data_IF_832053160655
#
_entry.id   IF_832053160655
#
_cell.length_a   1.000
_cell.length_b   1.000
_cell.length_c   1.000
_cell.angle_alpha   90.00
_cell.angle_beta   90.00
_cell.angle_gamma   90.00
#
_symmetry.space_group_name_H-M   'P 1'
#
loop_
_entity.id
_entity.type
_entity.pdbx_description
1 polymer ?
2 non-polymer ?
3 water ?
#
# COMPACT_ATOMS: atom_id res chain seq x y z
N UNK A 19 0.56 1.00 37.01
CA UNK A 19 -0.29 2.05 37.65
C UNK A 19 -0.73 3.11 36.63
N UNK A 20 0.24 3.83 36.06
CA UNK A 20 0.00 4.72 34.91
C UNK A 20 0.57 4.08 33.63
N UNK A 21 0.83 2.78 33.69
CA UNK A 21 1.60 2.09 32.67
C UNK A 21 0.86 0.94 32.04
N UNK A 22 0.71 1.01 30.74
CA UNK A 22 0.05 -0.06 30.01
C UNK A 22 1.08 -1.09 29.58
N UNK A 23 0.59 -2.26 29.23
CA UNK A 23 1.48 -3.29 28.77
C UNK A 23 1.12 -3.73 27.36
N UNK A 24 2.14 -4.19 26.68
CA UNK A 24 1.99 -4.81 25.37
C UNK A 24 2.92 -6.01 25.31
N UNK A 25 2.54 -6.99 24.49
CA UNK A 25 3.35 -8.13 24.18
C UNK A 25 3.51 -8.22 22.65
N UNK A 26 4.76 -8.36 22.21
CA UNK A 26 5.10 -8.74 20.86
C UNK A 26 5.45 -10.22 20.89
N UNK A 27 4.77 -11.02 20.08
CA UNK A 27 5.02 -12.47 19.99
C UNK A 27 5.69 -12.81 18.69
N UNK A 28 6.99 -12.93 18.74
CA UNK A 28 7.80 -13.14 17.56
C UNK A 28 7.56 -14.49 16.91
N UNK A 29 6.97 -15.43 17.63
CA UNK A 29 6.63 -16.75 17.09
C UNK A 29 5.30 -16.80 16.36
N UNK A 30 4.48 -15.74 16.46
CA UNK A 30 3.16 -15.73 15.80
C UNK A 30 3.24 -14.88 14.53
N UNK A 31 3.71 -15.49 13.45
CA UNK A 31 3.96 -14.81 12.21
C UNK A 31 2.65 -14.60 11.46
N UNK A 32 2.48 -13.38 10.96
CA UNK A 32 1.31 -13.00 10.17
C UNK A 32 1.77 -12.81 8.71
N UNK A 33 1.38 -11.73 8.04
CA UNK A 33 1.73 -11.57 6.64
C UNK A 33 3.15 -11.09 6.39
N UNK A 34 3.71 -11.56 5.30
CA UNK A 34 4.99 -11.06 4.85
C UNK A 34 4.78 -9.71 4.17
N UNK A 35 5.60 -8.75 4.54
CA UNK A 35 5.51 -7.42 3.98
C UNK A 35 6.14 -7.40 2.59
N UNK A 36 5.38 -6.85 1.62
CA UNK A 36 5.85 -6.63 0.28
C UNK A 36 6.40 -5.24 0.10
N UNK A 37 5.77 -4.23 0.73
CA UNK A 37 6.31 -2.90 0.72
C UNK A 37 5.31 -1.76 0.78
N UNK A 38 5.83 -0.59 0.49
CA UNK A 38 5.12 0.68 0.64
C UNK A 38 5.51 1.59 -0.48
N UNK A 39 4.57 2.40 -0.95
CA UNK A 39 4.93 3.40 -1.90
C UNK A 39 3.82 4.28 -2.37
N UNK A 40 3.82 4.55 -3.66
CA UNK A 40 2.87 5.47 -4.23
C UNK A 40 2.84 5.48 -5.75
N UNK A 41 2.03 6.40 -6.28
CA UNK A 41 1.70 6.48 -7.71
C UNK A 41 2.55 7.54 -8.43
N UNK A 42 3.00 7.18 -9.63
CA UNK A 42 3.49 8.13 -10.61
C UNK A 42 2.51 8.10 -11.76
N UNK A 43 2.17 9.29 -12.29
CA UNK A 43 1.29 9.41 -13.45
C UNK A 43 1.74 10.57 -14.32
N UNK A 44 2.71 10.31 -15.21
CA UNK A 44 3.37 11.33 -16.00
C UNK A 44 2.53 11.84 -17.18
N UNK A 45 1.28 11.38 -17.30
CA UNK A 45 0.35 11.92 -18.29
C UNK A 45 -0.62 12.90 -17.65
N UNK A 46 -1.21 12.53 -16.52
CA UNK A 46 -2.14 13.43 -15.81
C UNK A 46 -1.42 14.57 -15.07
N UNK A 47 -0.23 14.28 -14.55
CA UNK A 47 0.59 15.28 -13.85
C UNK A 47 2.04 15.16 -14.31
N UNK A 48 2.93 15.99 -13.76
CA UNK A 48 4.34 15.91 -14.13
C UNK A 48 4.98 14.66 -13.53
N UNK A 49 5.85 14.03 -14.34
CA UNK A 49 6.66 12.91 -13.90
C UNK A 49 7.51 13.33 -12.71
N UNK A 50 7.90 12.36 -11.90
CA UNK A 50 8.94 12.58 -10.91
C UNK A 50 10.23 13.00 -11.64
N UNK A 51 10.94 13.95 -11.06
CA UNK A 51 12.25 14.34 -11.55
C UNK A 51 13.32 13.35 -11.08
N UNK A 52 14.53 13.40 -11.69
CA UNK A 52 15.53 12.46 -11.17
C UNK A 52 15.75 12.56 -9.66
N UNK A 53 15.82 13.79 -9.14
CA UNK A 53 16.02 14.03 -7.70
C UNK A 53 14.86 13.43 -6.92
N UNK A 54 13.64 13.58 -7.44
CA UNK A 54 12.45 13.07 -6.75
C UNK A 54 12.38 11.55 -6.76
N UNK A 55 12.87 10.92 -7.82
CA UNK A 55 12.91 9.46 -7.86
C UNK A 55 13.80 8.93 -6.73
N UNK A 56 14.96 9.57 -6.52
CA UNK A 56 15.90 9.16 -5.45
C UNK A 56 15.29 9.38 -4.08
N UNK A 57 14.68 10.54 -3.88
CA UNK A 57 13.97 10.82 -2.64
C UNK A 57 12.87 9.80 -2.34
N UNK A 58 12.15 9.37 -3.36
CA UNK A 58 11.05 8.43 -3.13
C UNK A 58 11.53 7.01 -2.81
N UNK A 59 12.47 6.51 -3.62
CA UNK A 59 12.82 5.07 -3.61
C UNK A 59 14.19 4.75 -3.01
N UNK A 60 14.97 5.78 -2.72
CA UNK A 60 16.18 5.62 -1.92
C UNK A 60 15.78 5.52 -0.47
N UNK A 61 16.65 4.93 0.35
CA UNK A 61 16.38 4.85 1.78
C UNK A 61 17.45 5.48 2.65
N UNK A 62 18.14 6.49 2.11
CA UNK A 62 19.09 7.30 2.85
C UNK A 62 18.35 8.30 3.72
N UNK A 63 19.11 9.07 4.49
CA UNK A 63 18.54 10.13 5.33
C UNK A 63 17.80 11.10 4.42
N UNK A 64 16.58 11.45 4.82
CA UNK A 64 15.74 12.39 4.09
C UNK A 64 15.08 11.77 2.85
N UNK A 65 15.12 10.44 2.73
CA UNK A 65 14.46 9.74 1.61
C UNK A 65 13.37 8.82 2.19
N UNK A 66 12.35 8.55 1.40
CA UNK A 66 11.12 7.90 1.88
C UNK A 66 11.29 6.39 2.03
N UNK A 67 12.23 5.80 1.31
CA UNK A 67 12.43 4.36 1.39
C UNK A 67 11.28 3.57 0.80
N UNK A 68 10.59 4.14 -0.17
CA UNK A 68 9.50 3.38 -0.83
C UNK A 68 10.09 2.19 -1.60
N UNK A 69 9.33 1.11 -1.65
CA UNK A 69 9.72 -0.10 -2.33
C UNK A 69 8.68 -0.61 -3.34
N UNK A 70 7.57 0.14 -3.50
CA UNK A 70 6.58 -0.14 -4.52
C UNK A 70 6.27 1.16 -5.29
N UNK A 71 6.32 1.04 -6.60
CA UNK A 71 5.89 2.07 -7.52
C UNK A 71 4.63 1.54 -8.22
N UNK A 72 3.55 2.33 -8.17
CA UNK A 72 2.39 2.04 -9.00
C UNK A 72 2.37 3.02 -10.17
N UNK A 73 2.04 2.47 -11.34
CA UNK A 73 1.90 3.26 -12.56
C UNK A 73 0.57 2.87 -13.22
N UNK A 74 0.20 3.66 -14.23
CA UNK A 74 -1.00 3.39 -15.01
C UNK A 74 -0.64 2.78 -16.37
N UNK A 75 -1.57 1.99 -16.87
CA UNK A 75 -1.53 1.43 -18.23
C UNK A 75 -2.38 2.30 -19.15
N UNK A 76 -1.72 3.13 -19.94
CA UNK A 76 -2.46 4.07 -20.76
C UNK A 76 -3.25 3.36 -21.85
N UNK A 77 -4.47 3.85 -22.08
CA UNK A 77 -5.31 3.35 -23.18
C UNK A 77 -4.66 3.61 -24.55
N UNK A 78 -3.80 4.62 -24.61
CA UNK A 78 -3.08 4.98 -25.83
C UNK A 78 -1.63 4.57 -25.69
N UNK A 79 -1.23 3.58 -26.49
CA UNK A 79 0.11 3.01 -26.39
C UNK A 79 1.22 3.99 -26.72
N UNK A 80 0.86 5.09 -27.38
CA UNK A 80 1.85 6.13 -27.67
C UNK A 80 2.34 6.87 -26.43
N UNK A 81 1.58 6.77 -25.33
CA UNK A 81 1.97 7.32 -24.02
C UNK A 81 2.85 6.42 -23.15
N UNK A 82 2.95 5.15 -23.52
CA UNK A 82 3.63 4.18 -22.67
C UNK A 82 5.09 4.56 -22.33
N UNK A 83 5.80 5.11 -23.31
CA UNK A 83 7.20 5.53 -23.12
C UNK A 83 7.37 6.51 -21.96
N UNK A 84 6.34 7.27 -21.62
CA UNK A 84 6.44 8.25 -20.55
C UNK A 84 6.62 7.60 -19.19
N UNK A 85 6.31 6.31 -19.06
CA UNK A 85 6.42 5.63 -17.78
C UNK A 85 7.82 5.13 -17.47
N UNK A 86 8.64 5.01 -18.50
CA UNK A 86 9.84 4.18 -18.44
C UNK A 86 10.92 4.69 -17.48
N UNK A 87 11.21 5.99 -17.54
CA UNK A 87 12.37 6.55 -16.82
C UNK A 87 12.20 6.34 -15.31
N UNK A 88 11.03 6.67 -14.82
CA UNK A 88 10.73 6.56 -13.41
C UNK A 88 10.66 5.09 -13.00
N UNK A 89 10.02 4.23 -13.79
CA UNK A 89 9.92 2.81 -13.42
C UNK A 89 11.28 2.10 -13.40
N UNK A 90 12.12 2.35 -14.41
CA UNK A 90 13.49 1.82 -14.42
C UNK A 90 14.22 2.23 -13.14
N UNK A 91 14.17 3.52 -12.83
CA UNK A 91 14.88 4.04 -11.68
C UNK A 91 14.36 3.44 -10.37
N UNK A 92 13.04 3.30 -10.24
CA UNK A 92 12.51 2.67 -9.06
C UNK A 92 13.06 1.25 -8.89
N UNK A 93 13.12 0.50 -9.99
CA UNK A 93 13.56 -0.91 -9.92
C UNK A 93 15.04 -0.95 -9.56
N UNK A 94 15.79 -0.01 -10.12
CA UNK A 94 17.24 0.03 -9.88
C UNK A 94 17.50 0.24 -8.38
N UNK A 95 16.62 1.04 -7.76
CA UNK A 95 16.70 1.36 -6.34
C UNK A 95 16.04 0.34 -5.43
N UNK A 96 15.58 -0.75 -6.02
CA UNK A 96 15.18 -1.94 -5.27
C UNK A 96 13.67 -2.11 -5.15
N UNK A 97 12.91 -1.24 -5.82
CA UNK A 97 11.45 -1.31 -5.79
C UNK A 97 10.88 -2.33 -6.78
N UNK A 98 9.63 -2.69 -6.57
CA UNK A 98 8.85 -3.45 -7.54
C UNK A 98 7.80 -2.53 -8.12
N UNK A 99 7.28 -2.88 -9.29
CA UNK A 99 6.36 -1.99 -10.02
C UNK A 99 5.08 -2.74 -10.37
N UNK A 100 3.91 -2.14 -10.06
CA UNK A 100 2.63 -2.69 -10.51
C UNK A 100 1.94 -1.64 -11.34
N UNK A 101 1.13 -2.11 -12.29
CA UNK A 101 0.52 -1.24 -13.26
C UNK A 101 -1.01 -1.45 -13.27
N UNK A 102 -1.75 -0.34 -13.31
CA UNK A 102 -3.22 -0.39 -13.32
C UNK A 102 -3.78 0.39 -14.50
N UNK A 103 -4.74 -0.19 -15.23
CA UNK A 103 -5.46 0.55 -16.28
C UNK A 103 -6.74 1.19 -15.76
N UNK A 104 -7.06 2.37 -16.31
CA UNK A 104 -8.33 3.07 -16.05
C UNK A 104 -9.34 2.81 -17.16
N UNK A 105 -8.88 2.78 -18.42
CA UNK A 105 -9.76 2.44 -19.55
C UNK A 105 -9.04 1.54 -20.53
N UNK A 106 -9.79 0.67 -21.18
CA UNK A 106 -9.26 0.05 -22.39
C UNK A 106 -9.16 1.07 -23.52
N UNK A 107 -8.38 0.74 -24.58
CA UNK A 107 -8.41 1.51 -25.82
C UNK A 107 -9.87 1.75 -26.26
N UNK A 108 -10.17 2.96 -26.72
CA UNK A 108 -11.55 3.35 -27.01
C UNK A 108 -12.26 2.44 -28.03
N UNK A 109 -11.51 1.84 -28.94
CA UNK A 109 -12.11 0.87 -29.89
C UNK A 109 -12.62 -0.43 -29.24
N UNK A 110 -12.33 -0.63 -27.94
CA UNK A 110 -12.82 -1.81 -27.20
C UNK A 110 -13.98 -1.53 -26.26
N UNK A 111 -14.34 -0.25 -26.12
CA UNK A 111 -15.32 0.20 -25.11
C UNK A 111 -16.71 0.38 -25.78
N UNK A 112 -17.76 0.19 -25.01
CA UNK A 112 -19.09 0.63 -25.44
C UNK A 112 -19.77 1.34 -24.28
N UNK A 113 -20.87 2.04 -24.60
CA UNK A 113 -21.63 2.72 -23.59
C UNK A 113 -22.88 1.95 -23.19
N UNK A 114 -23.37 2.27 -22.00
CA UNK A 114 -24.55 1.69 -21.46
C UNK A 114 -25.05 2.63 -20.39
N UNK A 115 -26.28 2.39 -19.96
CA UNK A 115 -26.92 3.12 -18.87
C UNK A 115 -26.80 2.33 -17.58
N UNK A 116 -26.25 2.95 -16.55
CA UNK A 116 -26.06 2.34 -15.24
C UNK A 116 -26.82 3.10 -14.17
N UNK A 117 -27.76 2.44 -13.49
CA UNK A 117 -28.55 3.08 -12.44
C UNK A 117 -29.18 4.37 -12.94
N UNK A 118 -29.72 4.33 -14.14
CA UNK A 118 -30.34 5.51 -14.75
C UNK A 118 -29.42 6.58 -15.32
N UNK A 119 -28.11 6.39 -15.17
CA UNK A 119 -27.15 7.36 -15.70
C UNK A 119 -26.64 6.87 -17.04
N UNK A 120 -26.87 7.65 -18.09
CA UNK A 120 -26.49 7.20 -19.43
C UNK A 120 -25.02 7.44 -19.77
N UNK A 121 -24.60 6.89 -20.90
CA UNK A 121 -23.28 7.15 -21.47
C UNK A 121 -22.10 6.67 -20.60
N UNK A 122 -22.36 5.63 -19.82
CA UNK A 122 -21.32 5.01 -18.98
C UNK A 122 -20.53 4.01 -19.82
N UNK A 123 -19.25 3.78 -19.44
CA UNK A 123 -18.33 2.98 -20.24
C UNK A 123 -18.14 1.58 -19.63
N UNK A 124 -18.11 0.59 -20.52
CA UNK A 124 -17.67 -0.74 -20.14
C UNK A 124 -16.89 -1.36 -21.30
N UNK A 125 -16.12 -2.39 -20.97
CA UNK A 125 -15.42 -3.17 -21.98
C UNK A 125 -16.44 -4.01 -22.73
N UNK A 126 -16.43 -3.94 -24.06
CA UNK A 126 -17.31 -4.78 -24.87
C UNK A 126 -17.05 -6.22 -24.57
N UNK A 127 -18.10 -7.01 -24.43
CA UNK A 127 -17.94 -8.42 -24.08
C UNK A 127 -17.16 -9.17 -25.15
N UNK A 128 -17.32 -8.74 -26.41
CA UNK A 128 -16.59 -9.34 -27.50
C UNK A 128 -15.12 -8.87 -27.65
N UNK A 129 -14.65 -8.04 -26.72
CA UNK A 129 -13.31 -7.54 -26.79
C UNK A 129 -12.46 -7.96 -25.60
N UNK A 130 -12.93 -8.92 -24.80
CA UNK A 130 -12.13 -9.36 -23.64
C UNK A 130 -10.79 -9.95 -24.03
N UNK A 131 -10.76 -10.73 -25.12
CA UNK A 131 -9.50 -11.26 -25.68
C UNK A 131 -8.57 -10.19 -26.19
N UNK A 132 -9.12 -9.17 -26.87
CA UNK A 132 -8.31 -8.07 -27.33
C UNK A 132 -7.75 -7.26 -26.17
N UNK A 133 -8.53 -7.19 -25.07
CA UNK A 133 -8.06 -6.51 -23.86
C UNK A 133 -6.87 -7.22 -23.21
N UNK A 134 -6.92 -8.54 -23.14
CA UNK A 134 -5.78 -9.34 -22.71
C UNK A 134 -4.56 -9.00 -23.56
N UNK A 135 -4.74 -8.94 -24.88
CA UNK A 135 -3.60 -8.61 -25.73
C UNK A 135 -3.04 -7.20 -25.47
N UNK A 136 -3.92 -6.21 -25.23
CA UNK A 136 -3.49 -4.86 -24.84
C UNK A 136 -2.63 -4.89 -23.57
N UNK A 137 -3.12 -5.58 -22.55
CA UNK A 137 -2.38 -5.68 -21.28
C UNK A 137 -1.04 -6.42 -21.50
N UNK A 138 -1.08 -7.52 -22.25
CA UNK A 138 0.14 -8.25 -22.57
C UNK A 138 1.12 -7.44 -23.39
N UNK A 139 0.63 -6.62 -24.31
CA UNK A 139 1.48 -5.71 -25.03
C UNK A 139 2.20 -4.73 -24.11
N UNK A 140 1.47 -4.18 -23.12
CA UNK A 140 2.08 -3.28 -22.16
C UNK A 140 3.18 -3.98 -21.35
N UNK A 141 2.90 -5.21 -20.93
CA UNK A 141 3.85 -5.99 -20.14
C UNK A 141 5.13 -6.17 -20.97
N UNK A 142 4.93 -6.54 -22.22
CA UNK A 142 6.06 -6.82 -23.11
C UNK A 142 6.86 -5.58 -23.41
N UNK A 143 6.19 -4.47 -23.70
CA UNK A 143 6.85 -3.19 -23.93
C UNK A 143 7.69 -2.79 -22.71
N UNK A 144 7.11 -2.83 -21.51
CA UNK A 144 7.87 -2.43 -20.33
C UNK A 144 9.07 -3.37 -20.07
N UNK A 145 8.87 -4.68 -20.29
CA UNK A 145 9.94 -5.65 -20.14
C UNK A 145 11.07 -5.33 -21.11
N UNK A 146 10.72 -5.01 -22.34
CA UNK A 146 11.73 -4.61 -23.33
C UNK A 146 12.51 -3.37 -22.90
N UNK A 147 11.88 -2.50 -22.11
CA UNK A 147 12.55 -1.29 -21.59
C UNK A 147 13.13 -1.44 -20.18
N UNK A 148 13.37 -2.68 -19.75
CA UNK A 148 14.03 -2.94 -18.47
C UNK A 148 13.11 -2.84 -17.26
N UNK A 149 11.80 -2.89 -17.51
CA UNK A 149 10.77 -2.81 -16.44
C UNK A 149 9.97 -4.11 -16.42
N UNK A 150 10.42 -5.06 -15.61
CA UNK A 150 9.72 -6.32 -15.44
C UNK A 150 8.66 -6.08 -14.39
N UNK A 151 7.41 -5.89 -14.84
CA UNK A 151 6.32 -5.62 -13.91
C UNK A 151 6.09 -6.73 -12.93
N UNK A 152 5.84 -6.35 -11.68
CA UNK A 152 5.52 -7.33 -10.65
C UNK A 152 4.11 -7.85 -10.89
N UNK A 153 3.23 -6.96 -11.33
CA UNK A 153 1.82 -7.33 -11.51
C UNK A 153 1.17 -6.30 -12.39
N UNK A 154 0.04 -6.73 -12.95
CA UNK A 154 -0.78 -5.84 -13.74
C UNK A 154 -2.23 -6.09 -13.34
N UNK A 155 -3.00 -5.01 -13.26
CA UNK A 155 -4.39 -5.08 -12.77
C UNK A 155 -5.41 -5.15 -13.92
N UNK A 156 -6.58 -5.73 -13.65
CA UNK A 156 -7.65 -5.80 -14.64
C UNK A 156 -8.26 -4.43 -14.84
N UNK A 157 -8.46 -3.70 -13.74
CA UNK A 157 -9.15 -2.41 -13.76
C UNK A 157 -8.98 -1.66 -12.44
N UNK A 158 -8.67 -0.38 -12.55
CA UNK A 158 -8.68 0.50 -11.41
C UNK A 158 -10.12 0.83 -11.01
N UNK A 159 -10.51 0.59 -9.78
CA UNK A 159 -11.86 0.99 -9.30
C UNK A 159 -12.98 0.70 -10.29
N UNK A 160 -13.17 -0.58 -10.60
CA UNK A 160 -14.26 -0.96 -11.49
C UNK A 160 -15.65 -0.63 -10.95
N UNK A 161 -15.74 -0.45 -9.62
CA UNK A 161 -17.00 -0.16 -8.94
C UNK A 161 -17.14 1.33 -8.52
N UNK A 162 -16.32 2.19 -9.09
CA UNK A 162 -16.45 3.63 -8.91
C UNK A 162 -15.99 4.37 -10.18
N UNK A 163 -16.57 3.95 -11.31
CA UNK A 163 -16.04 4.29 -12.63
C UNK A 163 -16.91 5.33 -13.35
N UNK A 164 -17.53 6.22 -12.59
CA UNK A 164 -18.20 7.38 -13.17
C UNK A 164 -17.36 8.09 -14.24
N UNK A 165 -16.04 8.12 -14.06
CA UNK A 165 -15.14 8.79 -14.97
C UNK A 165 -14.21 7.86 -15.72
N UNK A 166 -14.48 6.55 -15.68
CA UNK A 166 -13.67 5.59 -16.41
C UNK A 166 -14.52 4.37 -16.77
N UNK A 167 -13.97 3.16 -16.69
CA UNK A 167 -14.62 1.98 -17.20
C UNK A 167 -15.16 1.10 -16.08
N UNK A 168 -16.49 0.90 -16.06
CA UNK A 168 -17.15 0.07 -15.07
C UNK A 168 -17.07 -1.41 -15.38
N UNK A 169 -16.86 -2.22 -14.34
CA UNK A 169 -17.06 -3.66 -14.42
C UNK A 169 -17.93 -4.09 -13.25
N UNK A 170 -19.00 -4.80 -13.52
CA UNK A 170 -19.81 -5.41 -12.47
C UNK A 170 -19.02 -6.58 -11.87
N UNK A 171 -19.42 -7.05 -10.67
CA UNK A 171 -18.78 -8.22 -10.11
C UNK A 171 -18.74 -9.40 -11.10
N UNK A 172 -19.84 -9.64 -11.82
CA UNK A 172 -19.88 -10.79 -12.72
C UNK A 172 -19.03 -10.60 -13.98
N UNK A 173 -18.92 -9.37 -14.47
CA UNK A 173 -18.00 -9.04 -15.58
C UNK A 173 -16.53 -9.26 -15.20
N UNK A 174 -16.17 -8.77 -14.04
CA UNK A 174 -14.85 -9.03 -13.47
C UNK A 174 -14.61 -10.53 -13.29
N UNK A 175 -15.60 -11.25 -12.78
CA UNK A 175 -15.50 -12.70 -12.64
C UNK A 175 -15.28 -13.36 -13.98
N UNK A 176 -16.04 -12.96 -15.01
CA UNK A 176 -15.88 -13.60 -16.34
C UNK A 176 -14.47 -13.39 -16.84
N UNK A 177 -13.96 -12.18 -16.70
CA UNK A 177 -12.60 -11.92 -17.15
C UNK A 177 -11.56 -12.76 -16.39
N UNK A 178 -11.68 -12.77 -15.08
CA UNK A 178 -10.74 -13.53 -14.25
C UNK A 178 -10.80 -15.05 -14.52
N UNK A 179 -12.01 -15.57 -14.73
CA UNK A 179 -12.22 -16.99 -14.97
C UNK A 179 -11.81 -17.43 -16.37
N UNK A 180 -12.20 -16.64 -17.38
CA UNK A 180 -12.15 -17.08 -18.79
C UNK A 180 -10.99 -16.47 -19.60
N UNK A 181 -10.39 -15.39 -19.10
CA UNK A 181 -9.36 -14.66 -19.83
C UNK A 181 -8.03 -14.43 -19.10
N UNK A 182 -8.08 -14.17 -17.79
CA UNK A 182 -6.89 -13.64 -17.11
C UNK A 182 -5.71 -14.62 -17.03
N UNK A 183 -5.97 -15.92 -17.19
CA UNK A 183 -4.92 -16.93 -17.28
C UNK A 183 -3.98 -16.73 -18.46
N UNK A 184 -4.40 -15.93 -19.46
CA UNK A 184 -3.55 -15.62 -20.62
C UNK A 184 -2.62 -14.43 -20.43
N UNK A 185 -2.73 -13.75 -19.28
CA UNK A 185 -1.91 -12.60 -19.00
C UNK A 185 -0.53 -13.06 -18.55
N UNK A 186 0.50 -12.48 -19.15
CA UNK A 186 1.89 -12.90 -18.98
C UNK A 186 2.53 -12.14 -17.82
N UNK A 187 1.87 -12.16 -16.66
CA UNK A 187 2.30 -11.39 -15.51
C UNK A 187 1.40 -11.83 -14.37
N UNK A 188 1.81 -11.52 -13.14
CA UNK A 188 0.87 -11.64 -12.04
C UNK A 188 -0.33 -10.74 -12.32
N UNK A 189 -1.50 -11.27 -12.01
CA UNK A 189 -2.77 -10.55 -12.22
C UNK A 189 -3.30 -10.05 -10.87
N UNK A 190 -3.53 -8.75 -10.82
CA UNK A 190 -4.15 -8.09 -9.68
C UNK A 190 -5.62 -7.75 -9.96
N UNK A 191 -6.47 -7.95 -8.99
CA UNK A 191 -7.90 -7.62 -9.10
C UNK A 191 -8.47 -7.58 -7.70
N UNK A 192 -9.61 -6.91 -7.49
CA UNK A 192 -10.36 -6.07 -8.45
C UNK A 192 -10.13 -4.56 -8.24
N UNK A 193 -9.33 -4.16 -7.25
CA UNK A 193 -9.09 -2.74 -6.91
C UNK A 193 -10.41 -1.99 -6.71
N UNK A 194 -11.27 -2.56 -5.88
CA UNK A 194 -12.47 -1.84 -5.39
C UNK A 194 -12.08 -0.52 -4.71
N UNK A 195 -12.84 0.55 -4.99
CA UNK A 195 -12.52 1.87 -4.41
C UNK A 195 -12.49 1.87 -2.86
N UNK A 196 -13.28 0.99 -2.25
CA UNK A 196 -13.49 0.96 -0.80
C UNK A 196 -13.31 -0.46 -0.26
N UNK A 197 -12.64 -1.35 -1.02
CA UNK A 197 -12.48 -2.76 -0.59
C UNK A 197 -13.86 -3.41 -0.34
N UNK A 198 -14.77 -3.15 -1.28
CA UNK A 198 -16.09 -3.77 -1.20
C UNK A 198 -16.00 -5.21 -1.63
N UNK A 199 -16.37 -6.08 -0.71
CA UNK A 199 -16.18 -7.52 -0.90
C UNK A 199 -17.03 -8.10 -2.03
N UNK A 200 -18.13 -7.44 -2.39
CA UNK A 200 -18.93 -7.94 -3.54
C UNK A 200 -18.13 -7.96 -4.87
N UNK A 201 -17.07 -7.13 -4.99
CA UNK A 201 -16.24 -7.15 -6.19
C UNK A 201 -15.29 -8.33 -6.23
N UNK A 202 -14.87 -8.81 -5.06
CA UNK A 202 -13.85 -9.85 -4.98
C UNK A 202 -14.40 -11.24 -4.59
N UNK A 203 -15.52 -11.30 -3.87
CA UNK A 203 -16.05 -12.59 -3.44
C UNK A 203 -16.24 -13.57 -4.60
N UNK A 204 -16.77 -13.11 -5.75
CA UNK A 204 -16.95 -14.11 -6.81
C UNK A 204 -15.65 -14.73 -7.32
N UNK A 205 -14.58 -13.95 -7.32
CA UNK A 205 -13.26 -14.47 -7.73
C UNK A 205 -12.79 -15.56 -6.74
N UNK A 206 -12.87 -15.22 -5.46
CA UNK A 206 -12.39 -16.13 -4.44
C UNK A 206 -13.24 -17.40 -4.40
N UNK A 207 -14.52 -17.30 -4.73
CA UNK A 207 -15.43 -18.45 -4.69
C UNK A 207 -15.44 -19.27 -5.98
N UNK A 208 -14.69 -18.85 -6.99
CA UNK A 208 -14.61 -19.63 -8.23
C UNK A 208 -13.20 -20.15 -8.39
N UNK A 209 -13.01 -21.49 -8.36
CA UNK A 209 -11.66 -21.98 -8.40
C UNK A 209 -10.82 -21.58 -9.60
N UNK A 210 -11.39 -21.51 -10.81
CA UNK A 210 -10.58 -21.08 -11.97
C UNK A 210 -10.21 -19.61 -11.87
N UNK A 211 -11.15 -18.77 -11.46
CA UNK A 211 -10.85 -17.35 -11.33
C UNK A 211 -9.79 -17.14 -10.27
N UNK A 212 -9.94 -17.86 -9.16
CA UNK A 212 -8.99 -17.78 -8.06
C UNK A 212 -7.59 -18.23 -8.51
N UNK A 213 -7.55 -19.30 -9.30
CA UNK A 213 -6.29 -19.76 -9.82
C UNK A 213 -5.59 -18.72 -10.68
N UNK A 214 -6.38 -17.90 -11.40
CA UNK A 214 -5.83 -16.88 -12.28
C UNK A 214 -5.51 -15.54 -11.57
N UNK A 215 -5.98 -15.42 -10.33
CA UNK A 215 -5.64 -14.29 -9.48
C UNK A 215 -4.26 -14.53 -8.85
N UNK A 216 -3.42 -13.50 -8.82
CA UNK A 216 -2.19 -13.54 -8.01
C UNK A 216 -2.18 -12.57 -6.84
N UNK A 217 -2.79 -11.40 -7.02
CA UNK A 217 -2.80 -10.36 -5.99
C UNK A 217 -4.20 -9.82 -5.87
N UNK A 218 -4.75 -9.88 -4.67
CA UNK A 218 -6.00 -9.19 -4.37
C UNK A 218 -5.63 -7.74 -4.04
N UNK A 219 -6.02 -6.80 -4.92
CA UNK A 219 -5.74 -5.37 -4.75
C UNK A 219 -7.03 -4.69 -4.28
N UNK A 220 -6.88 -3.69 -3.39
CA UNK A 220 -8.03 -2.97 -2.82
C UNK A 220 -7.62 -1.52 -2.59
N UNK A 221 -8.55 -0.57 -2.76
CA UNK A 221 -8.34 0.78 -2.30
C UNK A 221 -9.09 1.00 -1.00
N UNK A 222 -8.75 2.09 -0.31
CA UNK A 222 -9.23 2.31 1.06
C UNK A 222 -10.09 3.55 1.27
N UNK A 223 -10.65 4.09 0.20
CA UNK A 223 -11.42 5.33 0.30
C UNK A 223 -12.72 5.09 1.05
N UNK A 224 -12.80 5.65 2.26
CA UNK A 224 -13.96 5.44 3.12
C UNK A 224 -14.05 4.06 3.79
N UNK A 225 -12.96 3.28 3.74
CA UNK A 225 -12.99 1.94 4.33
C UNK A 225 -12.78 2.05 5.82
N UNK A 226 -13.81 1.67 6.59
CA UNK A 226 -13.70 1.69 8.04
C UNK A 226 -12.98 0.45 8.53
N UNK A 227 -12.50 0.53 9.76
CA UNK A 227 -11.73 -0.56 10.33
C UNK A 227 -12.50 -1.86 10.39
N UNK A 228 -13.80 -1.80 10.70
CA UNK A 228 -14.61 -3.01 10.74
C UNK A 228 -14.69 -3.72 9.37
N UNK A 229 -14.43 -2.99 8.28
CA UNK A 229 -14.40 -3.56 6.93
C UNK A 229 -13.02 -3.91 6.42
N UNK A 230 -12.02 -3.86 7.30
CA UNK A 230 -10.67 -4.25 6.85
C UNK A 230 -10.35 -5.75 6.90
N UNK A 231 -10.89 -6.47 7.88
CA UNK A 231 -10.76 -7.92 7.81
C UNK A 231 -11.51 -8.50 6.61
N UNK A 232 -11.07 -9.67 6.14
CA UNK A 232 -11.73 -10.34 5.03
C UNK A 232 -11.68 -11.86 5.23
N UNK A 233 -12.64 -12.38 6.00
CA UNK A 233 -12.68 -13.81 6.31
C UNK A 233 -12.57 -14.70 5.10
N UNK A 234 -13.24 -14.34 4.00
CA UNK A 234 -13.23 -15.21 2.81
C UNK A 234 -11.82 -15.29 2.24
N UNK A 235 -11.06 -14.19 2.29
CA UNK A 235 -9.69 -14.19 1.77
C UNK A 235 -8.79 -15.02 2.70
N UNK A 236 -9.04 -14.93 4.00
CA UNK A 236 -8.28 -15.74 4.97
C UNK A 236 -8.51 -17.22 4.69
N UNK A 237 -9.75 -17.57 4.34
CA UNK A 237 -10.13 -18.95 4.06
C UNK A 237 -9.61 -19.47 2.71
N UNK A 238 -9.74 -18.68 1.64
CA UNK A 238 -9.47 -19.19 0.30
C UNK A 238 -8.25 -18.63 -0.39
N UNK A 239 -7.59 -17.64 0.22
CA UNK A 239 -6.55 -16.88 -0.44
C UNK A 239 -5.13 -17.34 -0.29
N UNK A 240 -4.92 -18.59 0.14
CA UNK A 240 -3.58 -19.06 0.28
C UNK A 240 -2.79 -18.88 -1.03
N UNK A 241 -1.57 -18.37 -0.91
CA UNK A 241 -0.67 -18.17 -2.04
C UNK A 241 -0.92 -16.89 -2.81
N UNK A 242 -1.96 -16.17 -2.44
CA UNK A 242 -2.28 -14.89 -3.08
C UNK A 242 -1.79 -13.75 -2.20
N UNK A 243 -1.28 -12.70 -2.81
CA UNK A 243 -0.90 -11.51 -2.07
C UNK A 243 -2.08 -10.59 -1.86
N UNK A 244 -1.95 -9.74 -0.85
CA UNK A 244 -3.01 -8.79 -0.46
C UNK A 244 -2.41 -7.39 -0.40
N UNK A 245 -2.78 -6.51 -1.33
CA UNK A 245 -2.20 -5.18 -1.44
C UNK A 245 -3.26 -4.09 -1.37
N UNK A 246 -2.96 -3.04 -0.62
CA UNK A 246 -3.79 -1.81 -0.61
C UNK A 246 -3.09 -0.88 -1.57
N UNK A 247 -3.67 -0.72 -2.77
CA UNK A 247 -2.93 -0.15 -3.88
C UNK A 247 -3.22 1.34 -4.14
N UNK A 248 -4.18 1.92 -3.41
CA UNK A 248 -4.40 3.37 -3.54
C UNK A 248 -5.24 3.90 -2.41
N UNK A 249 -4.75 5.00 -1.83
CA UNK A 249 -5.55 5.86 -0.97
C UNK A 249 -4.82 7.17 -0.79
N UNK A 250 -5.57 8.19 -0.40
CA UNK A 250 -5.04 9.34 0.35
C UNK A 250 -5.97 9.50 1.54
N UNK A 251 -5.41 9.91 2.67
CA UNK A 251 -6.18 10.11 3.90
C UNK A 251 -5.57 11.30 4.68
N UNK A 252 -6.39 11.99 5.46
CA UNK A 252 -7.85 11.87 5.56
C UNK A 252 -8.62 12.64 4.48
N UNK A 253 -7.89 13.30 3.60
CA UNK A 253 -8.46 14.12 2.53
C UNK A 253 -7.42 14.47 1.48
N UNK A 254 -7.84 15.08 0.39
CA UNK A 254 -6.91 15.59 -0.62
C UNK A 254 -6.95 17.11 -0.67
N UNK A 255 -7.15 17.73 0.50
CA UNK A 255 -7.21 19.20 0.60
C UNK A 255 -5.90 19.81 0.10
N UNK A 256 -6.01 20.85 -0.71
CA UNK A 256 -4.84 21.51 -1.21
C UNK A 256 -3.96 21.97 -0.06
N UNK A 257 -2.65 21.74 -0.20
CA UNK A 257 -1.64 22.20 0.77
C UNK A 257 -1.89 21.69 2.18
N UNK A 258 -2.33 20.44 2.28
CA UNK A 258 -2.72 19.85 3.56
C UNK A 258 -1.66 18.93 4.14
N UNK A 259 -0.60 18.67 3.38
CA UNK A 259 0.30 17.57 3.73
C UNK A 259 1.13 17.79 5.00
N UNK A 260 1.30 19.05 5.43
CA UNK A 260 1.99 19.33 6.69
C UNK A 260 1.05 19.58 7.86
N UNK A 261 -0.27 19.45 7.66
CA UNK A 261 -1.23 19.72 8.75
C UNK A 261 -1.01 18.75 9.89
N UNK A 262 -1.00 19.31 11.10
CA UNK A 262 -0.74 18.53 12.30
C UNK A 262 -1.73 18.97 13.37
N UNK A 263 -2.38 18.02 14.07
CA UNK A 263 -2.14 16.57 14.13
C UNK A 263 -2.86 15.75 13.04
N UNK A 264 -3.40 16.40 12.02
CA UNK A 264 -4.14 15.67 10.99
C UNK A 264 -3.31 14.54 10.39
N UNK A 265 -2.03 14.81 10.18
CA UNK A 265 -1.22 13.82 9.50
C UNK A 265 -1.21 12.49 10.25
N UNK A 266 -1.42 12.51 11.58
CA UNK A 266 -1.43 11.24 12.33
C UNK A 266 -2.44 10.24 11.77
N UNK A 267 -3.46 10.72 11.06
CA UNK A 267 -4.40 9.81 10.42
C UNK A 267 -3.75 8.91 9.39
N UNK A 268 -2.67 9.39 8.76
CA UNK A 268 -1.93 8.58 7.77
C UNK A 268 -1.30 7.39 8.46
N UNK A 269 -0.54 7.64 9.53
CA UNK A 269 -0.01 6.53 10.30
C UNK A 269 -1.06 5.59 10.80
N UNK A 270 -2.16 6.11 11.34
CA UNK A 270 -3.20 5.28 11.81
C UNK A 270 -3.83 4.41 10.71
N UNK A 271 -4.04 4.98 9.52
CA UNK A 271 -4.57 4.18 8.42
C UNK A 271 -3.60 3.05 7.99
N UNK A 272 -2.29 3.34 8.04
CA UNK A 272 -1.31 2.32 7.71
C UNK A 272 -1.27 1.22 8.76
N UNK A 273 -1.28 1.62 10.05
CA UNK A 273 -1.38 0.66 11.14
C UNK A 273 -2.61 -0.24 10.93
N UNK A 274 -3.76 0.37 10.63
CA UNK A 274 -4.97 -0.37 10.42
C UNK A 274 -4.87 -1.32 9.22
N UNK A 275 -4.32 -0.83 8.12
CA UNK A 275 -4.12 -1.70 6.93
C UNK A 275 -3.35 -2.98 7.33
N UNK A 276 -2.24 -2.74 8.01
CA UNK A 276 -1.37 -3.83 8.39
C UNK A 276 -1.95 -4.79 9.42
N UNK A 277 -2.54 -4.25 10.48
CA UNK A 277 -2.94 -5.03 11.63
C UNK A 277 -4.40 -5.48 11.59
N UNK A 278 -5.27 -4.63 11.04
CA UNK A 278 -6.69 -4.95 10.96
C UNK A 278 -6.99 -5.61 9.62
N UNK A 279 -6.21 -5.28 8.58
CA UNK A 279 -6.46 -5.83 7.25
C UNK A 279 -5.49 -6.90 6.80
N UNK A 280 -4.38 -7.09 7.55
CA UNK A 280 -3.31 -8.02 7.13
C UNK A 280 -2.72 -7.69 5.77
N UNK A 281 -2.77 -6.42 5.37
CA UNK A 281 -2.22 -6.04 4.07
C UNK A 281 -0.72 -6.14 4.01
N UNK A 282 -0.25 -6.61 2.86
CA UNK A 282 1.20 -6.75 2.61
C UNK A 282 1.84 -5.54 1.96
N UNK A 283 1.02 -4.67 1.36
CA UNK A 283 1.47 -3.48 0.71
C UNK A 283 0.51 -2.35 0.98
N UNK A 284 1.05 -1.15 1.07
CA UNK A 284 0.27 0.07 1.22
C UNK A 284 0.84 1.11 0.32
N UNK A 285 0.03 1.53 -0.66
CA UNK A 285 0.41 2.40 -1.75
C UNK A 285 -0.49 3.64 -1.79
N UNK A 286 0.14 4.77 -1.60
CA UNK A 286 -0.53 6.08 -1.71
C UNK A 286 -0.90 6.36 -3.16
N UNK A 287 -1.74 7.38 -3.35
CA UNK A 287 -1.97 7.97 -4.65
C UNK A 287 -0.68 8.78 -5.00
N UNK A 288 -0.81 9.92 -5.67
CA UNK A 288 0.36 10.61 -6.18
C UNK A 288 1.45 10.80 -5.14
N UNK A 289 2.66 10.34 -5.46
CA UNK A 289 3.79 10.51 -4.57
C UNK A 289 4.08 12.00 -4.29
N UNK A 290 4.11 12.80 -5.36
CA UNK A 290 4.43 14.23 -5.28
C UNK A 290 3.13 15.02 -5.53
N UNK A 291 2.64 15.63 -4.49
CA UNK A 291 1.40 16.42 -4.50
C UNK A 291 1.30 17.18 -3.19
N UNK A 292 0.48 18.22 -3.16
CA UNK A 292 0.43 19.12 -2.00
C UNK A 292 -0.27 18.47 -0.81
N UNK A 293 -0.91 17.32 -1.07
CA UNK A 293 -1.52 16.53 -0.03
C UNK A 293 -0.88 15.15 0.10
N UNK A 294 0.29 14.97 -0.54
CA UNK A 294 0.97 13.68 -0.62
C UNK A 294 2.20 13.60 0.26
N UNK A 295 2.90 12.45 0.19
CA UNK A 295 4.07 12.23 1.04
C UNK A 295 5.28 13.06 0.62
N UNK A 296 5.30 13.48 -0.64
CA UNK A 296 6.32 14.41 -1.12
C UNK A 296 5.65 15.69 -1.61
N UNK A 297 6.13 16.83 -1.12
CA UNK A 297 5.55 18.13 -1.48
C UNK A 297 6.07 18.56 -2.85
N UNK A 298 5.49 19.60 -3.41
CA UNK A 298 5.88 20.00 -4.76
C UNK A 298 7.33 20.48 -4.82
N UNK A 299 7.88 20.90 -3.68
CA UNK A 299 9.29 21.32 -3.62
C UNK A 299 10.29 20.15 -3.49
N UNK A 300 9.78 18.91 -3.51
CA UNK A 300 10.61 17.71 -3.47
C UNK A 300 10.97 17.24 -2.05
N UNK A 301 10.51 17.96 -1.04
CA UNK A 301 10.78 17.59 0.34
C UNK A 301 9.64 16.76 0.93
N UNK A 302 9.94 16.07 2.02
CA UNK A 302 8.99 15.15 2.62
C UNK A 302 8.01 15.92 3.50
N UNK A 303 6.71 15.66 3.34
CA UNK A 303 5.70 16.30 4.15
C UNK A 303 5.47 15.57 5.46
N UNK A 304 4.69 16.14 6.37
CA UNK A 304 4.34 15.42 7.60
C UNK A 304 3.64 14.09 7.25
N UNK A 305 2.76 14.11 6.25
CA UNK A 305 2.13 12.86 5.81
C UNK A 305 3.18 11.84 5.32
N UNK A 306 4.19 12.37 4.63
CA UNK A 306 5.32 11.55 4.18
C UNK A 306 6.11 10.94 5.31
N UNK A 307 6.36 11.72 6.37
CA UNK A 307 7.08 11.16 7.53
C UNK A 307 6.25 10.08 8.22
N UNK A 308 4.92 10.21 8.19
CA UNK A 308 4.04 9.15 8.69
C UNK A 308 4.28 7.85 7.91
N UNK A 309 4.31 7.94 6.58
CA UNK A 309 4.61 6.77 5.76
C UNK A 309 6.00 6.19 6.07
N UNK A 310 6.96 7.10 6.24
CA UNK A 310 8.38 6.75 6.40
C UNK A 310 8.65 5.95 7.66
N UNK A 311 7.87 6.22 8.73
CA UNK A 311 7.93 5.40 9.95
C UNK A 311 7.76 3.92 9.69
N UNK A 312 6.97 3.58 8.67
CA UNK A 312 6.87 2.21 8.20
C UNK A 312 7.86 1.91 7.08
N UNK A 313 7.85 2.74 6.04
CA UNK A 313 8.59 2.37 4.81
C UNK A 313 10.10 2.30 4.98
N UNK A 314 10.65 3.16 5.84
CA UNK A 314 12.10 3.22 5.94
C UNK A 314 12.68 2.04 6.72
N UNK A 315 11.82 1.40 7.50
CA UNK A 315 12.25 0.47 8.54
C UNK A 315 11.67 -0.95 8.35
N UNK A 316 10.41 -1.05 7.90
CA UNK A 316 9.77 -2.34 7.69
C UNK A 316 10.00 -2.72 6.25
N UNK A 317 11.10 -3.42 6.02
CA UNK A 317 11.54 -3.65 4.66
C UNK A 317 10.87 -4.86 4.06
N UNK A 318 10.90 -4.96 2.70
CA UNK A 318 10.29 -6.12 2.09
C UNK A 318 10.89 -7.43 2.59
N UNK A 319 10.02 -8.38 2.85
CA UNK A 319 10.40 -9.67 3.37
C UNK A 319 10.33 -9.80 4.87
N UNK A 320 10.25 -8.67 5.59
CA UNK A 320 9.96 -8.75 7.01
C UNK A 320 8.56 -9.35 7.14
N UNK A 321 8.26 -9.90 8.29
CA UNK A 321 6.98 -10.55 8.53
C UNK A 321 6.34 -9.90 9.73
N UNK A 322 5.11 -9.45 9.53
CA UNK A 322 4.38 -8.92 10.67
C UNK A 322 4.20 -10.03 11.70
N UNK A 323 4.22 -9.70 12.99
CA UNK A 323 3.96 -10.68 14.04
C UNK A 323 2.84 -10.17 14.94
N UNK A 324 2.18 -11.09 15.65
CA UNK A 324 1.15 -10.74 16.60
C UNK A 324 1.75 -9.82 17.69
N UNK A 325 1.04 -8.72 17.97
CA UNK A 325 1.45 -7.76 18.99
C UNK A 325 0.22 -7.02 19.47
N UNK A 326 0.17 -6.72 20.76
CA UNK A 326 -0.94 -6.01 21.35
C UNK A 326 -1.20 -4.74 20.54
N UNK A 327 -2.34 -4.67 19.86
CA UNK A 327 -2.48 -3.62 18.84
C UNK A 327 -2.85 -2.27 19.39
N UNK A 328 -3.59 -2.27 20.51
CA UNK A 328 -4.12 -1.02 21.07
C UNK A 328 -3.97 -1.10 22.59
N UNK A 329 -2.73 -0.95 23.09
CA UNK A 329 -2.43 -1.23 24.50
C UNK A 329 -3.14 -0.31 25.49
N UNK A 330 -3.42 0.92 25.06
CA UNK A 330 -4.22 1.83 25.86
C UNK A 330 -4.89 2.78 24.88
N UNK A 331 -5.88 3.53 25.35
CA UNK A 331 -6.60 4.42 24.47
C UNK A 331 -5.67 5.40 23.75
N UNK A 332 -5.85 5.49 22.43
CA UNK A 332 -5.11 6.40 21.57
C UNK A 332 -3.70 5.92 21.24
N UNK A 333 -3.34 4.71 21.67
CA UNK A 333 -2.01 4.17 21.35
C UNK A 333 -2.14 2.93 20.50
N UNK A 334 -1.38 2.88 19.41
CA UNK A 334 -1.51 1.80 18.43
C UNK A 334 -0.12 1.28 18.12
N UNK A 335 0.01 -0.04 18.13
CA UNK A 335 1.30 -0.70 18.01
C UNK A 335 1.25 -1.80 16.97
N UNK A 336 2.26 -1.80 16.10
CA UNK A 336 2.47 -2.93 15.19
C UNK A 336 3.91 -3.35 15.29
N UNK A 337 4.16 -4.61 14.96
CA UNK A 337 5.53 -5.15 15.01
C UNK A 337 5.78 -6.06 13.85
N UNK A 338 6.96 -5.91 13.25
CA UNK A 338 7.41 -6.79 12.18
C UNK A 338 8.81 -7.32 12.49
N UNK A 339 9.06 -8.57 12.09
CA UNK A 339 10.29 -9.32 12.39
C UNK A 339 11.11 -9.48 11.14
N UNK A 340 12.40 -9.24 11.27
CA UNK A 340 13.38 -9.59 10.23
C UNK A 340 13.82 -11.03 10.50
N UNK A 341 13.44 -11.95 9.62
CA UNK A 341 13.72 -13.38 9.83
C UNK A 341 15.20 -13.72 9.65
N UNK A 342 15.99 -12.82 9.08
CA UNK A 342 17.43 -13.06 8.97
C UNK A 342 18.09 -13.18 10.33
N UNK A 343 17.69 -12.30 11.27
CA UNK A 343 18.29 -12.32 12.61
C UNK A 343 17.29 -12.21 13.76
N UNK A 344 16.02 -12.39 13.46
CA UNK A 344 14.95 -12.26 14.44
C UNK A 344 14.89 -10.93 15.19
N UNK A 345 15.40 -9.86 14.57
CA UNK A 345 15.19 -8.51 15.10
C UNK A 345 13.78 -8.03 14.79
N UNK A 346 13.38 -6.99 15.49
CA UNK A 346 12.00 -6.51 15.41
C UNK A 346 11.98 -5.01 15.16
N UNK A 347 11.00 -4.59 14.37
CA UNK A 347 10.70 -3.17 14.16
C UNK A 347 9.29 -2.94 14.69
N UNK A 348 9.15 -2.00 15.61
CA UNK A 348 7.85 -1.70 16.21
C UNK A 348 7.48 -0.26 15.90
N UNK A 349 6.26 -0.06 15.40
CA UNK A 349 5.85 1.30 15.10
C UNK A 349 4.69 1.58 16.05
N UNK A 350 4.85 2.65 16.82
CA UNK A 350 3.91 2.98 17.86
C UNK A 350 3.42 4.41 17.71
N UNK A 351 2.10 4.52 17.61
CA UNK A 351 1.44 5.81 17.42
C UNK A 351 0.79 6.19 18.72
N UNK A 352 1.01 7.44 19.16
CA UNK A 352 0.31 8.00 20.31
C UNK A 352 -0.47 9.21 19.83
N UNK A 353 -1.78 9.04 19.71
CA UNK A 353 -2.64 10.14 19.27
C UNK A 353 -3.11 10.96 20.45
N UNK A 354 -2.77 10.55 21.68
CA UNK A 354 -3.20 11.27 22.87
C UNK A 354 -2.50 12.58 23.04
N UNK A 355 -3.18 13.52 23.71
CA UNK A 355 -2.56 14.76 24.17
C UNK A 355 -1.70 14.56 25.42
N UNK A 356 -1.74 13.36 25.99
CA UNK A 356 -0.94 13.01 27.17
C UNK A 356 0.19 12.07 26.75
N UNK A 357 1.29 12.12 27.49
CA UNK A 357 2.37 11.18 27.26
C UNK A 357 1.91 9.80 27.73
N UNK A 358 2.45 8.75 27.11
CA UNK A 358 2.09 7.39 27.46
C UNK A 358 3.35 6.55 27.65
N UNK A 359 3.31 5.72 28.68
CA UNK A 359 4.40 4.80 29.00
C UNK A 359 3.89 3.36 28.85
N UNK A 360 4.60 2.58 28.02
CA UNK A 360 4.22 1.21 27.70
C UNK A 360 5.36 0.26 28.10
N UNK A 361 5.02 -0.78 28.84
CA UNK A 361 5.94 -1.91 29.05
C UNK A 361 5.73 -2.95 27.95
N UNK A 362 6.66 -3.01 27.00
CA UNK A 362 6.53 -3.92 25.88
C UNK A 362 7.36 -5.16 26.14
N UNK A 363 6.66 -6.26 26.37
CA UNK A 363 7.25 -7.57 26.60
C UNK A 363 7.49 -8.24 25.26
N UNK A 364 8.72 -8.72 25.05
CA UNK A 364 9.12 -9.40 23.81
C UNK A 364 9.74 -10.74 24.21
N UNK A 365 8.89 -11.67 24.67
CA UNK A 365 9.46 -12.90 25.25
C UNK A 365 10.35 -13.65 24.27
N UNK A 366 11.48 -14.22 24.73
CA UNK A 366 12.30 -15.02 23.86
C UNK A 366 13.31 -14.28 23.00
N UNK A 367 13.28 -12.96 22.98
CA UNK A 367 14.24 -12.22 22.18
C UNK A 367 15.60 -12.13 22.88
N UNK A 368 16.66 -12.13 22.10
CA UNK A 368 17.98 -11.84 22.63
C UNK A 368 18.36 -10.37 22.43
N UNK A 369 17.49 -9.59 21.78
CA UNK A 369 17.75 -8.16 21.63
C UNK A 369 17.59 -7.50 23.00
N UNK A 370 18.48 -6.57 23.31
CA UNK A 370 18.45 -5.83 24.58
C UNK A 370 18.47 -4.32 24.42
N UNK A 371 18.54 -3.83 23.17
CA UNK A 371 18.60 -2.40 22.92
C UNK A 371 17.79 -2.05 21.69
N UNK A 372 16.93 -1.03 21.82
CA UNK A 372 16.27 -0.44 20.66
C UNK A 372 16.72 0.99 20.44
N UNK A 373 16.94 1.35 19.18
CA UNK A 373 17.03 2.75 18.80
C UNK A 373 15.61 3.23 18.48
N UNK A 374 15.39 4.53 18.53
CA UNK A 374 14.07 5.05 18.25
C UNK A 374 14.13 6.37 17.52
N UNK A 375 13.15 6.55 16.62
CA UNK A 375 12.99 7.75 15.83
C UNK A 375 11.56 8.26 16.02
N UNK A 376 11.43 9.57 16.25
CA UNK A 376 10.17 10.16 16.70
C UNK A 376 9.77 11.34 15.82
N UNK A 377 8.50 11.34 15.40
CA UNK A 377 7.92 12.48 14.70
C UNK A 377 6.76 13.03 15.53
N UNK A 378 6.74 14.37 15.63
CA UNK A 378 5.68 15.14 16.25
C UNK A 378 5.39 16.32 15.30
N UNK A 379 4.56 17.25 15.73
CA UNK A 379 4.32 18.46 14.96
C UNK A 379 5.56 19.35 14.79
N UNK A 380 6.59 19.11 15.59
CA UNK A 380 7.79 19.95 15.61
C UNK A 380 9.12 19.27 15.30
N UNK A 381 9.10 17.99 15.00
CA UNK A 381 10.33 17.29 14.56
C UNK A 381 9.95 16.09 13.73
N UNK A 382 10.88 15.68 12.86
CA UNK A 382 10.68 14.60 11.90
C UNK A 382 11.72 13.52 12.03
N UNK A 383 11.28 12.31 12.36
CA UNK A 383 12.16 11.16 12.55
C UNK A 383 13.42 11.54 13.33
N UNK A 384 13.21 12.27 14.41
CA UNK A 384 14.34 12.69 15.22
C UNK A 384 14.83 11.49 16.00
N UNK A 385 16.12 11.20 15.93
CA UNK A 385 16.67 10.10 16.71
C UNK A 385 16.72 10.50 18.18
N UNK A 386 16.09 9.71 19.04
CA UNK A 386 16.04 9.98 20.46
C UNK A 386 16.83 8.90 21.24
N UNK A 387 16.85 9.01 22.56
CA UNK A 387 17.64 8.08 23.39
C UNK A 387 17.24 6.62 23.20
N UNK A 388 18.23 5.74 23.20
CA UNK A 388 18.03 4.30 23.08
C UNK A 388 17.23 3.76 24.26
N UNK A 389 16.50 2.68 24.00
CA UNK A 389 15.79 1.96 25.02
C UNK A 389 16.62 0.73 25.36
N UNK A 390 17.00 0.58 26.62
CA UNK A 390 17.64 -0.64 27.09
C UNK A 390 16.64 -1.56 27.79
N UNK A 391 16.55 -2.81 27.34
CA UNK A 391 15.61 -3.75 27.94
C UNK A 391 15.99 -4.14 29.35
N UNK A 392 14.99 -4.40 30.19
CA UNK A 392 15.20 -5.16 31.44
C UNK A 392 14.69 -6.56 31.14
N UNK A 393 15.62 -7.49 31.02
CA UNK A 393 15.32 -8.82 30.51
C UNK A 393 14.76 -8.71 29.11
N UNK A 394 13.57 -9.26 28.91
CA UNK A 394 12.87 -9.20 27.62
C UNK A 394 11.78 -8.11 27.54
N UNK A 395 11.77 -7.19 28.50
CA UNK A 395 10.80 -6.08 28.51
C UNK A 395 11.49 -4.73 28.23
N UNK A 396 10.90 -3.99 27.29
CA UNK A 396 11.36 -2.67 26.84
C UNK A 396 10.29 -1.68 27.28
N UNK A 397 10.64 -0.84 28.24
CA UNK A 397 9.75 0.21 28.71
C UNK A 397 9.98 1.46 27.87
N UNK A 398 8.93 1.88 27.16
CA UNK A 398 9.01 3.03 26.26
C UNK A 398 8.08 4.14 26.71
N UNK A 399 8.48 5.37 26.42
CA UNK A 399 7.62 6.50 26.67
C UNK A 399 7.36 7.20 25.36
N UNK A 400 6.10 7.50 25.14
CA UNK A 400 5.66 8.10 23.90
C UNK A 400 5.20 9.51 24.20
N UNK A 401 5.88 10.47 23.59
CA UNK A 401 5.47 11.89 23.66
C UNK A 401 4.03 12.07 23.18
N UNK A 402 3.33 13.10 23.67
CA UNK A 402 2.00 13.36 23.12
C UNK A 402 2.03 13.53 21.60
N UNK A 403 1.00 13.02 20.94
CA UNK A 403 0.76 13.29 19.51
C UNK A 403 2.00 13.01 18.69
N UNK A 404 2.41 11.73 18.70
CA UNK A 404 3.69 11.32 18.11
C UNK A 404 3.61 9.96 17.45
N UNK A 405 4.56 9.73 16.56
CA UNK A 405 4.79 8.37 16.09
C UNK A 405 6.24 8.03 16.36
N UNK A 406 6.49 6.80 16.81
CA UNK A 406 7.84 6.36 17.10
C UNK A 406 8.10 5.03 16.38
N UNK A 407 9.25 4.91 15.71
CA UNK A 407 9.68 3.60 15.25
C UNK A 407 10.85 3.18 16.11
N UNK A 408 10.75 1.96 16.66
CA UNK A 408 11.78 1.29 17.45
C UNK A 408 12.42 0.23 16.57
N UNK A 409 13.76 0.21 16.55
CA UNK A 409 14.52 -0.68 15.67
C UNK A 409 15.74 -1.22 16.38
X LIG B 1 -7.74 8.67 -6.73
X LIG B 1 -8.81 8.36 -7.69
X LIG B 1 -8.28 8.58 -9.11
X LIG B 1 -8.35 7.74 -10.04
X LIG B 1 -10.04 9.25 -7.41
X LIG B 1 -10.89 8.79 -6.26
X LIG B 1 -11.52 7.55 -6.23
X LIG B 1 -11.27 9.42 -5.12
X LIG B 1 -12.24 7.45 -5.12
X LIG B 1 -12.10 8.57 -4.43
X LIG B 1 -7.72 9.64 -9.35
#
# INVERSE_FOLDING_TARGET
MGSSHHHHHHSSGLVPRGSHMASATINLSAEKQVIRGFGGMNHPVWISDLTPQQRDTAFGNGEGQLGFTILRIHVDENRNNWSKEVATARRAIELGAIVSASPWNPPSNMVETFTRNGVPNQKRLRYDKYGDYVQHLNDFVAYMKSNGVDLYAISVQNEPDYAHEWTWWTPQEMLRFMRDYAGQIRCRVMAPESFQYLKNMSDPILNDPQALANLDILGAHFYGTTVNNMPYPLFEQKGAGKELWMTEVYVPNSDSNSADRWPEALEVAHNMHNALVEGNFQAYVWWYIRRSYGPMKEDGTISKRGYMMAHYSKFVRPGYVRVDATKNPTYNVYLSACKNKKDNSVVAVVINKSTEAKTINISVPGTSIRKWERYVTTGSKNLRKESDINASGTTFQVTLEPQSVTTFV
HIS N CA C O CB CG ND1 CD2 CE1 NE2 OXT
#
